data_IF_666298068636
#
_entry.id   IF_666298068636
#
_cell.length_a   1.000
_cell.length_b   1.000
_cell.length_c   1.000
_cell.angle_alpha   90.00
_cell.angle_beta   90.00
_cell.angle_gamma   90.00
#
_symmetry.space_group_name_H-M   'P 1'
#
loop_
_entity.id
_entity.type
_entity.pdbx_description
1 polymer ?
#
# COMPACT_ATOMS: atom_id res chain seq x y z
N UNK A 1 30.48 -14.12 -12.55
CA UNK A 1 30.60 -15.37 -13.59
C UNK A 1 28.52 -15.27 -13.21
N UNK A 2 28.04 -15.38 -12.95
CA UNK A 2 26.51 -15.62 -12.44
C UNK A 2 25.79 -14.56 -11.96
N UNK A 3 26.12 -13.29 -11.64
CA UNK A 3 25.66 -11.90 -11.59
C UNK A 3 25.76 -11.61 -12.81
N UNK A 4 26.86 -11.70 -13.28
CA UNK A 4 26.78 -10.98 -15.03
C UNK A 4 26.08 -11.91 -16.16
N UNK A 5 25.32 -12.50 -15.64
CA UNK A 5 24.23 -13.19 -16.73
C UNK A 5 23.16 -12.74 -16.55
N UNK A 6 22.96 -12.58 -15.06
CA UNK A 6 21.42 -11.39 -14.88
C UNK A 6 21.39 -10.43 -15.19
N UNK A 7 21.93 -9.74 -15.24
CA UNK A 7 22.42 -8.42 -15.66
C UNK A 7 22.05 -8.28 -17.60
N UNK A 8 22.60 -9.19 -18.04
CA UNK A 8 22.40 -9.19 -19.42
C UNK A 8 21.25 -9.16 -20.04
N UNK A 9 20.47 -10.31 -18.88
CA UNK A 9 19.12 -10.79 -19.25
C UNK A 9 17.81 -9.79 -19.27
N UNK A 10 17.78 -9.01 -18.39
CA UNK A 10 17.71 -7.65 -17.76
C UNK A 10 17.28 -6.68 -18.93
N UNK A 11 18.42 -6.28 -19.57
CA UNK A 11 19.13 -5.40 -19.62
C UNK A 11 18.34 -5.94 -21.83
N UNK A 12 18.39 -7.29 -22.09
CA UNK A 12 17.59 -7.49 -23.02
C UNK A 12 16.35 -7.72 -23.67
N UNK A 13 15.75 -8.24 -21.88
CA UNK A 13 13.99 -8.07 -21.84
C UNK A 13 13.71 -6.61 -22.35
N UNK A 14 14.17 -5.67 -21.55
CA UNK A 14 13.57 -3.87 -22.18
C UNK A 14 14.11 -3.84 -23.55
N UNK A 15 15.00 -4.19 -23.79
CA UNK A 15 15.63 -3.66 -25.59
C UNK A 15 14.31 -4.66 -26.63
N UNK A 16 13.45 -6.12 -25.89
CA UNK A 16 13.09 -6.44 -27.01
C UNK A 16 11.45 -6.19 -26.66
N UNK A 17 11.18 -5.81 -25.76
CA UNK A 17 10.19 -4.78 -25.08
C UNK A 17 10.07 -3.76 -26.00
N UNK A 18 10.96 -2.80 -26.35
CA UNK A 18 10.49 -1.44 -26.98
C UNK A 18 10.66 -2.11 -27.86
N UNK A 19 11.74 -2.58 -28.84
CA UNK A 19 11.53 -3.06 -30.32
C UNK A 19 10.10 -3.77 -30.52
N UNK A 20 9.69 -4.40 -29.69
CA UNK A 20 7.90 -5.21 -29.89
C UNK A 20 6.99 -4.05 -30.15
N UNK A 21 7.05 -2.97 -29.33
CA UNK A 21 6.08 -1.60 -29.00
C UNK A 21 6.62 -0.89 -29.93
N UNK A 22 7.27 -0.04 -30.75
CA UNK A 22 7.94 0.40 -31.86
C UNK A 22 7.60 -0.27 -33.17
N UNK A 23 7.83 -1.45 -33.47
CA UNK A 23 7.10 -1.79 -34.40
C UNK A 23 5.75 -1.99 -34.08
N UNK A 24 4.85 -2.10 -33.31
CA UNK A 24 3.19 -2.28 -33.49
C UNK A 24 2.98 -0.34 -33.56
N UNK A 25 3.78 0.34 -33.13
CA UNK A 25 3.73 1.60 -33.52
C UNK A 25 4.16 2.16 -34.81
N UNK A 26 4.81 1.56 -35.97
CA UNK A 26 5.24 1.63 -37.02
C UNK A 26 6.44 2.28 -37.26
N UNK A 27 7.02 2.30 -36.13
CA UNK A 27 8.57 3.61 -36.16
C UNK A 27 9.52 2.75 -37.21
N UNK A 28 10.31 3.00 -37.93
CA UNK A 28 11.47 2.41 -38.59
C UNK A 28 12.29 3.05 -37.87
N UNK A 29 13.49 1.95 -37.53
CA UNK A 29 14.68 1.97 -36.45
C UNK A 29 15.92 2.24 -38.14
N UNK A 30 16.12 3.40 -38.47
CA UNK A 30 17.15 3.23 -39.03
C UNK A 30 18.04 4.41 -39.01
N UNK A 31 18.78 4.78 -37.82
CA UNK A 31 19.73 5.76 -37.23
C UNK A 31 20.37 4.92 -35.58
N UNK A 32 21.56 4.17 -35.86
CA UNK A 32 22.38 4.21 -34.79
C UNK A 32 22.63 5.20 -34.40
N UNK A 33 22.47 5.53 -33.04
CA UNK A 33 22.97 6.84 -31.79
C UNK A 33 24.10 5.50 -31.61
N UNK A 34 25.21 6.77 -31.49
CA UNK A 34 26.83 6.23 -31.16
C UNK A 34 26.73 6.43 -29.17
N UNK A 35 27.60 5.63 -28.71
CA UNK A 35 27.66 5.57 -27.37
C UNK A 35 28.56 6.79 -26.51
N UNK A 36 28.98 8.08 -27.48
CA UNK A 36 29.27 9.23 -27.43
C UNK A 36 28.47 9.92 -26.91
N UNK A 37 26.67 10.32 -27.24
CA UNK A 37 26.50 11.03 -26.89
C UNK A 37 25.22 11.23 -25.33
N UNK A 38 25.77 10.05 -24.76
CA UNK A 38 24.89 9.59 -23.21
C UNK A 38 25.68 10.80 -22.45
N UNK A 39 26.96 11.32 -22.74
CA UNK A 39 27.64 12.36 -22.01
C UNK A 39 27.04 13.60 -21.73
N UNK A 40 26.14 14.05 -22.79
CA UNK A 40 26.14 15.31 -23.21
C UNK A 40 25.16 16.01 -22.74
N UNK A 41 24.10 14.99 -22.29
CA UNK A 41 22.75 15.29 -21.21
C UNK A 41 22.84 16.03 -20.04
N UNK A 42 23.73 16.52 -19.78
CA UNK A 42 23.60 17.54 -18.61
C UNK A 42 23.47 18.91 -19.57
N UNK A 43 22.21 19.40 -18.83
CA UNK A 43 21.39 20.31 -19.97
C UNK A 43 20.68 20.14 -21.14
N UNK A 44 19.92 19.49 -21.76
CA UNK A 44 18.16 19.78 -22.27
C UNK A 44 17.43 19.63 -21.79
N UNK A 45 16.44 20.76 -22.21
CA UNK A 45 14.98 19.72 -22.03
C UNK A 45 14.65 18.62 -21.91
N UNK A 46 13.99 17.63 -21.06
CA UNK A 46 13.55 16.15 -20.99
C UNK A 46 12.40 17.23 -21.64
N UNK A 47 12.27 16.92 -23.59
CA UNK A 47 10.90 17.02 -24.01
C UNK A 47 10.55 15.37 -23.66
N UNK A 48 9.22 15.17 -22.99
CA UNK A 48 8.59 13.70 -23.40
C UNK A 48 9.61 12.41 -23.34
N UNK A 49 9.42 12.03 -21.66
CA UNK A 49 9.47 10.71 -21.34
C UNK A 49 9.87 10.51 -20.11
N UNK A 50 9.94 10.95 -19.08
CA UNK A 50 10.08 10.55 -17.88
C UNK A 50 10.43 9.45 -17.14
N UNK A 51 11.97 9.36 -16.59
CA UNK A 51 11.81 8.22 -15.52
C UNK A 51 11.42 8.45 -14.50
N UNK A 52 10.00 8.51 -14.00
CA UNK A 52 9.16 7.83 -13.45
C UNK A 52 9.95 6.23 -13.26
N UNK A 53 10.97 5.78 -12.43
CA UNK A 53 11.08 4.45 -12.40
C UNK A 53 10.18 4.58 -11.04
N UNK A 54 8.67 3.96 -12.25
CA UNK A 54 8.06 3.45 -11.43
C UNK A 54 8.62 2.15 -10.71
N UNK A 55 8.40 1.25 -9.29
CA UNK A 55 9.25 0.09 -9.59
C UNK A 55 8.69 -0.85 -10.66
N UNK A 56 9.90 -1.50 -10.97
CA UNK A 56 9.06 -2.70 -12.04
C UNK A 56 8.35 -3.28 -11.32
N UNK A 57 7.00 -2.83 -11.32
CA UNK A 57 6.05 -3.62 -10.79
C UNK A 57 5.57 -4.84 -11.52
N UNK A 58 5.96 -5.70 -11.60
CA UNK A 58 5.93 -6.87 -12.54
C UNK A 58 4.41 -7.02 -11.83
N UNK A 59 3.18 -7.14 -13.34
CA UNK A 59 1.76 -7.56 -13.03
C UNK A 59 1.98 -8.55 -11.48
N UNK A 60 1.44 -7.98 -10.33
CA UNK A 60 1.22 -8.87 -9.61
C UNK A 60 -0.02 -9.64 -10.42
N UNK A 61 0.34 -10.27 -10.46
CA UNK A 61 -0.85 -11.31 -11.29
C UNK A 61 -1.92 -11.62 -10.08
N UNK A 62 -1.12 -11.58 -8.82
CA UNK A 62 -1.97 -12.04 -7.59
C UNK A 62 -2.11 -10.96 -6.41
N UNK A 63 -2.32 -9.51 -6.69
CA UNK A 63 -2.32 -9.12 -5.40
C UNK A 63 -4.13 -9.46 -5.05
N UNK A 64 -4.92 -10.01 -5.54
CA UNK A 64 -6.20 -10.60 -5.42
C UNK A 64 -5.98 -12.01 -5.45
N UNK A 65 -4.75 -12.97 -5.42
CA UNK A 65 -4.48 -14.19 -5.21
C UNK A 65 -4.55 -14.19 -4.05
N UNK A 66 -5.18 -13.55 -2.79
CA UNK A 66 -5.14 -14.50 -1.33
C UNK A 66 -5.76 -15.72 -2.15
N UNK A 67 -6.80 -15.88 -3.33
CA UNK A 67 -7.15 -17.21 -2.43
C UNK A 67 -7.81 -18.18 -4.17
N UNK A 68 -6.81 -19.24 -4.41
CA UNK A 68 -7.84 -19.87 -4.93
C UNK A 68 -9.21 -20.07 -3.86
N UNK A 69 -10.24 -19.31 -4.19
CA UNK A 69 -11.64 -19.92 -3.44
C UNK A 69 -11.78 -21.18 -4.06
N UNK A 70 -11.86 -22.36 -3.67
CA UNK A 70 -11.98 -23.76 -4.05
C UNK A 70 -13.80 -23.76 -3.74
N UNK A 71 -14.28 -23.71 -4.49
CA UNK A 71 -15.92 -24.23 -4.72
C UNK A 71 -16.00 -25.57 -4.66
N UNK A 72 -16.08 -26.14 -3.59
CA UNK A 72 -16.43 -27.94 -3.74
C UNK A 72 -18.11 -28.03 -3.55
N UNK A 73 -18.85 -28.59 -4.25
CA UNK A 73 -20.00 -29.27 -4.11
C UNK A 73 -20.30 -30.50 -3.49
N UNK A 74 -20.84 -30.59 -2.55
CA UNK A 74 -20.92 -32.43 -1.81
C UNK A 74 -22.32 -32.67 -2.38
N UNK A 75 -22.84 -33.63 -2.86
CA UNK A 75 -24.34 -34.12 -2.59
C UNK A 75 -24.50 -34.72 -1.36
N UNK A 76 -24.59 -34.76 -0.43
CA UNK A 76 -24.88 -35.33 0.94
C UNK A 76 -26.51 -35.63 0.84
N UNK A 77 -26.56 -36.95 1.10
CA UNK A 77 -27.86 -37.13 1.72
C UNK A 77 -28.59 -36.88 3.15
N UNK A 78 -29.18 -35.36 3.22
CA UNK A 78 -29.41 -34.82 4.19
C UNK A 78 -30.70 -35.17 5.06
N UNK A 79 -29.90 -35.61 6.34
CA UNK A 79 -30.48 -36.53 7.35
C UNK A 79 -31.35 -35.53 8.38
N UNK A 80 -32.98 -36.02 8.41
CA UNK A 80 -33.67 -35.08 9.56
C UNK A 80 -32.97 -34.72 10.69
N UNK A 81 -32.09 -35.62 11.10
CA UNK A 81 -30.66 -34.93 12.30
C UNK A 81 -29.76 -33.61 12.22
N UNK A 82 -29.89 -33.06 10.85
CA UNK A 82 -29.07 -31.90 10.34
C UNK A 82 -30.20 -31.44 9.80
N UNK A 83 -31.63 -31.31 9.89
CA UNK A 83 -32.91 -30.44 9.94
C UNK A 83 -32.85 -29.69 11.26
N UNK A 84 -33.36 -30.86 12.61
CA UNK A 84 -33.16 -30.09 13.89
C UNK A 84 -31.83 -29.25 13.95
N UNK A 85 -30.14 -29.76 13.24
CA UNK A 85 -29.26 -28.16 14.18
C UNK A 85 -29.53 -27.36 13.93
N UNK A 86 -29.74 -27.34 12.32
CA UNK A 86 -30.42 -26.02 12.06
C UNK A 86 -31.24 -25.21 11.99
N UNK A 87 -32.28 -25.61 12.39
CA UNK A 87 -33.64 -24.97 13.07
C UNK A 87 -33.31 -24.54 14.52
N UNK A 88 -32.28 -25.55 14.71
CA UNK A 88 -32.13 -24.64 16.77
C UNK A 88 -31.24 -23.05 16.68
N UNK A 89 -30.37 -23.34 15.49
CA UNK A 89 -29.64 -21.95 15.68
C UNK A 89 -30.68 -20.36 14.68
N UNK A 90 -32.00 -20.50 14.16
CA UNK A 90 -32.39 -19.93 13.95
C UNK A 90 -33.49 -20.01 15.20
N UNK A 91 -33.69 -20.39 16.06
CA UNK A 91 -34.98 -20.27 17.39
C UNK A 91 -34.78 -19.37 18.64
N UNK A 92 -33.09 -18.80 18.51
CA UNK A 92 -33.25 -17.86 19.28
C UNK A 92 -33.17 -16.52 19.67
N UNK A 93 -34.79 -16.72 19.83
CA UNK A 93 -35.31 -15.33 19.83
C UNK A 93 -36.68 -15.03 20.84
N UNK A 94 -36.99 -15.59 22.09
CA UNK A 94 -38.03 -15.21 22.69
C UNK A 94 -37.59 -14.93 24.11
N UNK A 95 -37.96 -13.94 24.64
CA UNK A 95 -37.31 -13.55 26.12
C UNK A 95 -38.51 -14.09 27.03
N UNK A 96 -38.58 -15.03 28.06
CA UNK A 96 -38.83 -14.90 29.48
C UNK A 96 -39.08 -16.28 30.33
N UNK A 97 -37.58 -16.63 30.75
CA UNK A 97 -38.15 -17.41 32.33
C UNK A 97 -36.76 -17.17 33.02
N UNK A 98 -36.84 -17.28 34.54
CA UNK A 98 -35.68 -16.63 35.75
C UNK A 98 -35.94 -18.65 35.92
N UNK A 99 -34.14 -18.80 35.89
CA UNK A 99 -34.00 -19.52 37.18
C UNK A 99 -32.68 -20.35 37.14
N UNK A 100 -31.83 -20.10 38.39
CA UNK A 100 -30.86 -20.00 38.44
C UNK A 100 -29.92 -21.75 38.10
N UNK A 101 -28.59 -21.31 37.37
CA UNK A 101 -27.98 -22.49 37.64
C UNK A 101 -26.18 -21.28 36.89
N UNK A 102 -25.19 -21.07 37.76
CA UNK A 102 -23.82 -20.76 37.49
C UNK A 102 -22.81 -21.50 36.74
N UNK A 103 -22.86 -21.61 35.82
CA UNK A 103 -21.75 -21.58 34.95
C UNK A 103 -21.41 -20.60 33.98
N UNK A 104 -20.55 -20.24 34.20
CA UNK A 104 -19.99 -18.88 33.54
C UNK A 104 -18.92 -19.77 31.91
N UNK A 105 -20.13 -19.09 30.92
CA UNK A 105 -19.86 -19.52 30.01
C UNK A 105 -18.71 -17.99 29.53
N UNK A 106 -17.49 -18.02 29.58
CA UNK A 106 -16.68 -17.19 29.10
C UNK A 106 -17.18 -16.78 27.72
N UNK A 107 -18.12 -16.09 27.37
CA UNK A 107 -18.74 -15.26 26.06
C UNK A 107 -17.02 -14.46 25.89
N UNK A 108 -16.21 -14.95 24.93
CA UNK A 108 -15.17 -14.84 24.57
C UNK A 108 -16.37 -13.25 23.44
N UNK A 109 -16.14 -12.11 23.96
CA UNK A 109 -16.34 -10.99 23.21
C UNK A 109 -15.33 -10.38 22.35
N UNK A 110 -15.50 -11.09 21.36
CA UNK A 110 -14.24 -10.58 20.01
C UNK A 110 -14.13 -8.90 20.21
N UNK A 111 -13.49 -8.64 20.95
CA UNK A 111 -13.03 -7.16 20.71
C UNK A 111 -12.18 -6.74 19.66
N UNK A 112 -13.37 -6.30 18.92
CA UNK A 112 -12.62 -5.57 17.50
C UNK A 112 -11.86 -4.51 17.88
N UNK A 113 -10.36 -4.02 17.24
CA UNK A 113 -9.88 -2.82 17.26
C UNK A 113 -10.72 -1.89 17.27
N UNK A 114 -10.44 -0.93 17.70
CA UNK A 114 -11.12 0.48 17.94
C UNK A 114 -11.27 1.19 15.99
N UNK A 115 -10.21 0.34 15.83
CA UNK A 115 -9.31 0.90 14.04
C UNK A 115 -9.93 0.08 13.46
N UNK A 116 -10.74 -0.56 13.30
CA UNK A 116 -11.34 -1.49 12.35
C UNK A 116 -12.25 -0.90 11.76
N UNK A 117 -11.48 -0.09 10.48
CA UNK A 117 -12.20 0.58 9.46
C UNK A 117 -13.21 0.02 8.50
N UNK A 118 -12.91 -1.29 8.09
CA UNK A 118 -13.79 -1.87 7.29
C UNK A 118 -15.32 -2.99 8.44
N UNK A 119 -14.93 -2.95 9.18
CA UNK A 119 -16.03 -3.42 10.43
C UNK A 119 -17.12 -2.33 10.21
N UNK A 120 -16.28 -1.30 10.83
CA UNK A 120 -17.37 -0.25 11.19
C UNK A 120 -17.97 0.19 10.03
N UNK A 121 -17.95 -0.14 8.97
CA UNK A 121 -18.76 0.14 7.83
C UNK A 121 -19.65 -0.70 7.01
N UNK A 122 -19.64 -2.05 7.87
CA UNK A 122 -20.46 -2.72 7.68
C UNK A 122 -21.77 -2.75 7.97
N UNK A 123 -22.62 -3.42 7.46
CA UNK A 123 -24.31 -3.37 7.45
C UNK A 123 -24.27 -4.56 9.06
N UNK A 124 -25.32 -4.28 9.96
CA UNK A 124 -25.62 -5.73 11.10
C UNK A 124 -25.29 -7.14 10.19
N UNK A 125 -26.05 -7.36 9.32
CA UNK A 125 -26.08 -8.73 8.70
C UNK A 125 -24.57 -9.24 7.67
N UNK A 126 -24.16 -8.05 7.53
CA UNK A 126 -22.47 -8.16 7.18
C UNK A 126 -21.45 -8.37 8.17
N UNK A 127 -21.86 -7.62 9.36
CA UNK A 127 -21.08 -8.46 10.63
C UNK A 127 -21.27 -9.54 11.37
N UNK A 128 -22.30 -9.98 11.36
CA UNK A 128 -22.52 -11.07 11.78
C UNK A 128 -21.45 -12.22 11.03
N UNK A 129 -21.50 -12.08 9.46
CA UNK A 129 -20.75 -12.99 8.82
C UNK A 129 -19.30 -12.30 9.03
N UNK A 130 -18.65 -11.27 9.46
CA UNK A 130 -17.12 -11.00 9.75
C UNK A 130 -16.67 -11.71 11.07
N UNK A 131 -17.99 -11.51 12.09
CA UNK A 131 -17.24 -12.06 13.06
C UNK A 131 -17.42 -13.93 13.49
N UNK A 132 -17.79 -14.64 12.74
CA UNK A 132 -18.03 -15.32 11.87
C UNK A 132 -17.09 -16.30 10.99
N UNK A 133 -16.31 -15.59 10.32
CA UNK A 133 -14.72 -15.55 9.23
C UNK A 133 -13.91 -15.63 10.76
N UNK A 134 -13.97 -14.13 11.11
CA UNK A 134 -12.34 -13.62 11.73
C UNK A 134 -12.19 -15.04 12.64
N UNK A 135 -13.64 -15.82 13.52
CA UNK A 135 -13.26 -16.73 14.54
C UNK A 135 -12.84 -17.61 14.30
N UNK A 136 -13.53 -17.92 12.81
CA UNK A 136 -12.79 -19.18 12.45
C UNK A 136 -11.50 -18.83 11.77
N UNK A 137 -10.81 -18.33 11.32
CA UNK A 137 -9.60 -17.85 10.78
C UNK A 137 -8.83 -17.97 12.13
N UNK A 138 -9.15 -16.77 13.24
CA UNK A 138 -8.27 -17.08 14.68
C UNK A 138 -8.40 -18.34 14.80
N UNK A 139 -8.95 -19.29 15.20
CA UNK A 139 -9.64 -20.78 15.74
C UNK A 139 -8.71 -21.87 14.50
N UNK A 140 -8.36 -21.47 13.72
CA UNK A 140 -8.20 -22.70 12.83
C UNK A 140 -9.35 -23.74 12.76
N UNK A 141 -10.93 -22.92 12.60
CA UNK A 141 -12.25 -23.87 12.78
C UNK A 141 -11.89 -24.51 11.33
N UNK A 142 -13.00 -25.48 10.76
CA UNK A 142 -13.05 -25.87 9.50
C UNK A 142 -14.00 -26.35 9.38
N UNK A 143 -14.60 -25.92 8.33
CA UNK A 143 -16.40 -26.47 7.74
C UNK A 143 -17.45 -25.79 8.36
N UNK A 144 -17.17 -24.32 8.88
CA UNK A 144 -18.22 -23.83 9.73
C UNK A 144 -19.03 -23.19 8.64
N UNK A 145 -20.37 -22.79 9.54
CA UNK A 145 -21.61 -22.93 8.62
C UNK A 145 -21.72 -21.30 8.66
N UNK A 146 -21.79 -20.49 7.68
CA UNK A 146 -21.89 -19.30 7.26
C UNK A 146 -23.58 -18.93 7.11
N UNK A 147 -23.80 -17.95 7.94
CA UNK A 147 -24.81 -17.30 8.17
C UNK A 147 -25.53 -16.65 6.85
N UNK A 148 -25.00 -16.90 5.84
CA UNK A 148 -25.51 -16.80 4.19
C UNK A 148 -25.24 -17.87 3.66
N UNK A 149 -25.67 -17.51 2.01
CA UNK A 149 -25.20 -18.55 0.90
C UNK A 149 -24.94 -17.88 -0.39
N UNK A 150 -24.77 -16.44 -0.11
CA UNK A 150 -24.40 -15.52 -1.13
C UNK A 150 -22.54 -15.68 -0.91
N UNK A 151 -22.46 -16.61 -1.64
CA UNK A 151 -20.69 -16.52 -1.87
C UNK A 151 -19.91 -15.12 -2.31
N UNK A 152 -20.83 -14.32 -2.57
CA UNK A 152 -19.98 -12.72 -3.23
C UNK A 152 -19.77 -11.74 -1.67
N UNK A 153 -20.96 -12.23 -1.14
CA UNK A 153 -21.16 -11.37 0.35
C UNK A 153 -19.59 -12.43 1.22
N UNK A 154 -19.72 -13.64 1.20
CA UNK A 154 -18.32 -14.21 1.72
C UNK A 154 -16.90 -13.77 1.23
N UNK A 155 -16.60 -13.65 0.33
CA UNK A 155 -15.63 -13.16 -0.53
C UNK A 155 -14.86 -11.30 0.28
N UNK A 156 -16.21 -10.53 -0.12
CA UNK A 156 -16.16 -9.08 0.17
C UNK A 156 -16.06 -9.16 1.82
N UNK A 157 -16.55 -9.99 2.62
CA UNK A 157 -15.62 -10.17 3.94
C UNK A 157 -15.29 -10.32 4.71
N UNK A 158 -14.35 -11.51 3.81
CA UNK A 158 -13.17 -12.52 4.26
C UNK A 158 -11.92 -11.01 3.50
N UNK A 159 -12.51 -10.54 2.45
CA UNK A 159 -11.37 -9.84 2.63
C UNK A 159 -11.30 -8.35 3.23
N UNK A 160 -12.69 -7.78 3.89
CA UNK A 160 -12.60 -6.55 4.95
C UNK A 160 -11.64 -6.97 6.20
N UNK A 161 -11.93 -8.82 6.78
CA UNK A 161 -10.94 -9.24 7.83
C UNK A 161 -9.65 -8.92 7.24
N UNK A 162 -8.98 -9.01 6.44
CA UNK A 162 -7.49 -9.32 6.44
C UNK A 162 -7.56 -7.87 5.94
N UNK A 163 -7.97 -6.85 5.29
CA UNK A 163 -7.69 -5.49 5.57
C UNK A 163 -7.79 -4.84 6.74
N UNK A 164 -9.11 -5.38 7.96
CA UNK A 164 -8.71 -4.86 9.14
C UNK A 164 -7.62 -5.46 9.99
N UNK A 165 -7.07 -6.67 9.52
CA UNK A 165 -6.20 -7.38 10.27
C UNK A 165 -4.60 -7.41 9.66
N UNK A 166 -4.00 -6.55 9.89
CA UNK A 166 -2.90 -6.53 9.04
C UNK A 166 -2.00 -7.80 10.04
N UNK A 167 -2.07 -8.38 11.72
CA UNK A 167 -1.31 -9.04 11.74
C UNK A 167 -1.99 -10.73 11.30
N UNK A 168 -2.67 -10.72 11.06
CA UNK A 168 -3.02 -12.05 10.46
C UNK A 168 -2.15 -12.53 9.30
N UNK A 169 -1.28 -13.01 9.74
CA UNK A 169 -0.32 -13.58 8.36
C UNK A 169 -0.15 -14.81 7.78
N UNK A 170 -0.70 -15.75 8.84
CA UNK A 170 -1.47 -16.85 8.59
C UNK A 170 -2.41 -17.59 7.41
N UNK A 171 -2.61 -16.68 7.02
CA UNK A 171 -4.10 -16.97 6.22
C UNK A 171 -4.07 -16.73 4.54
N UNK A 172 -4.39 -17.26 3.69
CA UNK A 172 -4.04 -16.49 2.00
C UNK A 172 -5.08 -16.89 1.34
N UNK A 173 -6.18 -17.59 1.90
CA UNK A 173 -7.58 -17.63 1.59
C UNK A 173 -8.27 -18.60 2.07
N UNK A 174 -9.28 -18.85 1.55
CA UNK A 174 -10.56 -20.20 2.12
C UNK A 174 -11.15 -21.13 1.20
N UNK A 175 -11.65 -22.07 1.83
CA UNK A 175 -12.49 -22.91 0.52
C UNK A 175 -13.96 -23.07 1.07
N UNK A 176 -14.81 -22.72 -0.02
CA UNK A 176 -16.11 -22.97 0.39
C UNK A 176 -16.92 -24.25 0.12
N UNK A 177 -17.46 -25.25 0.76
CA UNK A 177 -18.29 -25.92 0.79
C UNK A 177 -19.72 -26.15 0.85
N UNK A 178 -20.46 -26.12 -0.30
CA UNK A 178 -21.71 -26.09 -0.76
C UNK A 178 -22.23 -27.64 -0.31
N UNK A 179 -23.61 -27.44 0.56
CA UNK A 179 -24.10 -28.64 0.49
C UNK A 179 -25.94 -28.36 0.34
N UNK A 180 -25.79 -29.39 -0.82
CA UNK A 180 -27.10 -28.95 -1.57
C UNK A 180 -28.06 -30.37 -1.12
N UNK A 181 -29.18 -30.09 -1.16
CA UNK A 181 -30.13 -31.05 -1.63
C UNK A 181 -30.98 -31.69 -2.96
N UNK A 182 -30.79 -32.55 -3.79
CA UNK A 182 -30.97 -31.83 -5.27
C UNK A 182 -30.32 -30.74 -5.17
N UNK A 183 -31.12 -30.11 -6.51
CA UNK A 183 -30.82 -28.99 -6.58
C UNK A 183 -30.94 -27.50 -5.72
N UNK A 184 -31.04 -27.58 -4.82
CA UNK A 184 -31.84 -26.69 -3.60
C UNK A 184 -30.55 -26.58 -2.83
N UNK A 185 -29.54 -25.30 -2.83
CA UNK A 185 -28.34 -25.15 -1.64
C UNK A 185 -29.05 -24.75 -0.27
N UNK A 186 -28.88 -25.35 0.62
CA UNK A 186 -29.13 -25.56 1.70
C UNK A 186 -27.72 -24.71 3.25
N UNK A 187 -26.59 -25.09 2.57
CA UNK A 187 -25.85 -24.10 3.72
C UNK A 187 -24.77 -24.33 2.96
N UNK A 188 -23.87 -23.31 3.30
CA UNK A 188 -21.87 -23.16 2.70
C UNK A 188 -21.16 -22.92 4.36
N UNK A 189 -20.82 -24.02 3.90
CA UNK A 189 -19.41 -24.18 4.81
C UNK A 189 -17.97 -23.47 4.80
N UNK A 190 -17.50 -22.73 5.82
CA UNK A 190 -16.47 -21.88 5.43
C UNK A 190 -14.92 -22.54 5.98
N UNK A 191 -13.94 -23.04 5.74
CA UNK A 191 -12.71 -23.42 5.98
C UNK A 191 -11.27 -22.36 5.49
N UNK A 192 -11.13 -21.90 6.38
CA UNK A 192 -9.59 -20.82 6.44
C UNK A 192 -8.58 -21.48 5.24
N UNK A 193 -7.42 -21.24 3.99
CA UNK A 193 -6.72 -21.60 3.75
C UNK A 193 -5.61 -21.14 4.15
N UNK A 194 -4.22 -21.60 5.14
CA UNK A 194 -3.35 -21.53 6.06
C UNK A 194 -2.05 -21.59 5.48
N UNK A 195 -1.27 -20.70 5.45
CA UNK A 195 0.28 -20.85 5.26
C UNK A 195 0.79 -21.34 6.20
N UNK A 196 0.26 -21.37 7.27
CA UNK A 196 1.24 -21.73 8.54
C UNK A 196 0.51 -22.33 9.35
N UNK A 197 0.70 -22.98 10.30
CA UNK A 197 0.01 -24.13 10.84
C UNK A 197 0.06 -23.66 12.45
N UNK A 198 -1.10 -23.63 12.92
CA UNK A 198 -1.15 -23.28 14.59
C UNK A 198 0.13 -23.43 15.61
N UNK A 199 0.61 -23.93 15.07
CA UNK A 199 2.22 -24.20 15.97
C UNK A 199 2.90 -23.16 15.39
N UNK A 200 3.09 -22.96 14.45
CA UNK A 200 4.32 -22.24 13.91
C UNK A 200 3.58 -21.40 13.61
N UNK A 201 2.59 -20.01 13.79
CA UNK A 201 2.13 -19.14 13.81
C UNK A 201 2.31 -18.88 15.56
N UNK A 202 2.09 -19.21 16.32
CA UNK A 202 2.45 -19.72 17.90
C UNK A 202 4.20 -18.97 17.98
N UNK A 203 5.36 -19.73 17.14
CA UNK A 203 6.38 -19.46 17.08
C UNK A 203 6.74 -18.17 16.43
N UNK A 204 6.25 -17.76 15.67
CA UNK A 204 6.27 -16.55 14.65
C UNK A 204 5.95 -14.91 15.34
N UNK A 205 4.64 -15.28 15.57
CA UNK A 205 4.16 -13.71 16.17
C UNK A 205 4.95 -13.34 17.43
N UNK A 206 5.81 -13.95 18.36
CA UNK A 206 6.08 -13.07 19.41
C UNK A 206 7.59 -12.42 18.80
N UNK A 207 8.03 -13.33 17.97
CA UNK A 207 8.85 -12.15 17.22
C UNK A 207 8.67 -11.24 15.94
N UNK A 208 7.91 -11.10 15.64
CA UNK A 208 6.83 -10.12 14.67
C UNK A 208 6.55 -8.62 15.59
N UNK A 209 5.92 -9.98 17.19
CA UNK A 209 5.59 -8.23 18.29
C UNK A 209 6.91 -7.58 18.30
N UNK A 210 8.22 -8.58 18.90
CA UNK A 210 9.71 -8.23 19.31
C UNK A 210 9.86 -7.26 18.37
N UNK A 211 9.74 -6.83 16.76
CA UNK A 211 10.63 -6.25 15.49
C UNK A 211 9.71 -5.16 15.72
N UNK A 212 7.89 -5.64 15.78
CA UNK A 212 7.57 -4.08 15.90
C UNK A 212 7.78 -3.20 17.04
N UNK A 213 7.61 -3.86 18.09
CA UNK A 213 8.00 -2.78 19.35
C UNK A 213 9.69 -2.09 19.24
N UNK A 214 10.74 -2.80 18.59
CA UNK A 214 11.77 -1.99 18.20
C UNK A 214 11.59 -0.88 17.75
N UNK A 215 10.73 -0.98 16.71
CA UNK A 215 10.70 0.36 15.80
C UNK A 215 9.92 1.14 16.63
N UNK A 216 8.65 0.89 17.50
CA UNK A 216 7.95 1.44 18.29
C UNK A 216 9.02 2.64 19.14
N UNK A 217 9.18 1.96 19.92
CA UNK A 217 10.26 2.46 21.18
C UNK A 217 10.93 3.88 20.69
N UNK A 218 11.67 3.74 19.47
CA UNK A 218 12.18 4.92 18.94
C UNK A 218 10.89 6.26 18.58
N UNK A 219 9.76 5.60 18.68
CA UNK A 219 9.04 7.05 18.33
C UNK A 219 8.59 7.71 19.60
N UNK A 220 9.01 9.65 19.92
CA UNK A 220 8.87 10.23 20.91
C UNK A 220 7.18 9.96 20.98
N UNK A 221 6.82 9.90 22.21
CA UNK A 221 5.42 9.91 22.93
C UNK A 221 4.97 11.17 22.40
N UNK A 222 5.20 12.50 22.92
CA UNK A 222 4.97 13.58 22.70
C UNK A 222 4.76 13.72 21.28
N UNK A 223 5.38 13.50 20.36
CA UNK A 223 5.20 13.90 18.95
C UNK A 223 3.89 14.10 18.30
N UNK A 224 3.57 14.67 17.05
CA UNK A 224 2.68 14.88 16.07
C UNK A 224 2.02 13.99 15.68
N UNK A 225 0.83 13.67 15.56
CA UNK A 225 0.84 12.59 14.27
C UNK A 225 1.40 12.76 12.65
N UNK A 226 1.75 13.71 12.68
CA UNK A 226 2.47 13.74 11.23
C UNK A 226 4.25 13.35 11.50
N UNK A 227 4.53 13.39 12.87
CA UNK A 227 6.04 13.38 12.84
C UNK A 227 6.43 11.82 13.13
N UNK A 228 4.97 11.16 13.58
CA UNK A 228 4.78 9.78 14.29
C UNK A 228 4.38 9.09 12.23
N UNK A 229 3.48 9.12 11.86
CA UNK A 229 3.17 8.86 10.25
C UNK A 229 4.85 9.37 9.69
N UNK A 230 5.08 10.11 9.26
CA UNK A 230 6.16 10.23 8.70
C UNK A 230 8.18 9.33 9.06
N UNK A 231 7.71 9.31 10.43
CA UNK A 231 9.14 8.26 11.12
C UNK A 231 8.41 7.07 10.76
N UNK A 232 7.22 6.07 10.67
CA UNK A 232 7.04 5.14 10.26
C UNK A 232 7.07 4.53 8.56
N UNK A 233 6.49 6.07 7.89
CA UNK A 233 7.02 5.64 6.77
C UNK A 233 8.66 5.78 6.39
N UNK A 234 9.26 6.55 6.89
CA UNK A 234 10.88 6.39 6.31
C UNK A 234 11.42 5.15 7.34
N UNK A 235 11.11 4.37 8.16
CA UNK A 235 11.65 3.29 8.73
C UNK A 235 11.53 2.19 7.86
N UNK A 236 10.40 2.26 7.51
CA UNK A 236 9.77 0.64 6.28
C UNK A 236 10.67 1.14 5.00
N UNK A 237 10.49 2.35 4.55
CA UNK A 237 11.49 2.45 3.18
C UNK A 237 12.81 2.02 3.36
N UNK A 238 13.40 2.59 4.47
CA UNK A 238 15.04 2.22 4.79
C UNK A 238 15.06 1.03 5.29
N UNK A 239 14.34 0.09 6.06
CA UNK A 239 14.27 -0.94 6.18
C UNK A 239 14.00 -2.36 5.29
N UNK A 240 13.67 -2.34 4.10
CA UNK A 240 12.84 -2.86 3.30
C UNK A 240 13.37 -2.51 1.93
N UNK A 241 13.73 -3.91 1.83
CA UNK A 241 13.87 -4.00 -0.03
C UNK A 241 12.48 -4.49 -0.65
N UNK A 242 12.36 -3.33 -1.84
CA UNK A 242 11.15 -3.80 -2.96
C UNK A 242 11.42 -5.44 -3.86
N UNK A 243 11.02 -6.55 -3.63
CA UNK A 243 11.55 -7.93 -4.05
C UNK A 243 10.09 -8.77 -4.13
N UNK A 244 9.68 -9.11 -5.64
CA UNK A 244 8.88 -9.61 -6.04
C UNK A 244 8.99 -10.95 -5.77
N UNK A 245 10.28 -11.88 -5.39
CA UNK A 245 10.62 -12.66 -4.89
C UNK A 245 10.61 -13.50 -3.56
N UNK A 246 10.37 -12.56 -2.69
CA UNK A 246 10.42 -12.44 -1.36
C UNK A 246 9.55 -13.02 -0.93
N UNK A 247 9.77 -14.17 0.40
CA UNK A 247 9.29 -15.40 1.05
C UNK A 247 7.84 -14.17 1.74
N UNK A 248 6.82 -14.72 1.76
CA UNK A 248 5.91 -13.93 2.46
C UNK A 248 5.89 -12.72 2.28
N UNK A 249 5.97 -12.05 0.96
CA UNK A 249 5.90 -10.87 0.84
C UNK A 249 4.07 -9.79 0.73
N UNK A 250 3.87 -10.62 0.74
CA UNK A 250 2.12 -10.43 1.10
C UNK A 250 1.28 -10.12 2.64
N UNK A 251 2.58 -10.06 3.57
CA UNK A 251 2.28 -10.09 5.07
C UNK A 251 3.29 -9.31 5.22
N UNK A 252 2.95 -9.21 7.18
CA UNK A 252 3.59 -8.41 7.78
C UNK A 252 5.42 -8.95 7.91
N UNK A 253 5.29 -10.10 7.89
CA UNK A 253 6.50 -10.96 8.03
C UNK A 253 7.66 -10.79 7.06
N UNK A 254 7.11 -10.15 5.67
CA UNK A 254 8.58 -10.07 4.73
C UNK A 254 8.88 -8.59 4.85
N UNK A 255 8.24 -8.05 5.56
CA UNK A 255 8.74 -6.32 6.30
C UNK A 255 9.45 -6.21 7.68
N UNK A 256 8.83 -6.82 8.72
CA UNK A 256 9.49 -6.97 9.82
C UNK A 256 10.15 -7.71 10.06
N UNK A 257 10.92 -8.95 9.74
CA UNK A 257 11.60 -10.22 9.80
C UNK A 257 12.43 -10.27 7.91
N UNK A 258 11.84 -10.89 7.12
CA UNK A 258 12.57 -10.34 5.97
C UNK A 258 13.35 -9.51 5.66
N UNK A 259 13.14 -8.11 5.89
CA UNK A 259 13.34 -6.99 5.48
C UNK A 259 13.36 -6.99 3.95
N UNK A 260 11.86 -7.66 3.10
CA UNK A 260 12.07 -7.74 1.79
C UNK A 260 10.50 -8.24 1.31
N UNK A 261 9.64 -7.04 0.22
CA UNK A 261 8.27 -6.80 0.45
C UNK A 261 8.22 -6.83 -0.71
N UNK A 262 6.74 -6.60 -0.84
CA UNK A 262 6.42 -6.03 -2.22
C UNK A 262 4.86 -5.38 -1.35
N UNK A 263 4.02 -4.16 -1.88
CA UNK A 263 3.17 -3.21 -1.85
C UNK A 263 2.24 -3.35 -0.57
N UNK A 264 1.95 -5.10 -0.65
CA UNK A 264 1.29 -5.32 0.53
C UNK A 264 1.71 -5.74 2.00
N UNK A 265 2.29 -6.01 1.70
CA UNK A 265 3.42 -6.08 3.18
C UNK A 265 3.96 -4.88 3.80
N UNK A 266 3.92 -3.75 2.81
CA UNK A 266 4.27 -2.48 2.75
C UNK A 266 3.17 -2.11 3.42
N UNK A 267 1.72 -2.06 3.50
CA UNK A 267 0.64 -1.17 3.51
C UNK A 267 0.62 -2.08 4.76
N UNK A 268 0.20 -3.37 4.98
CA UNK A 268 0.00 -3.97 6.09
C UNK A 268 0.93 -3.61 7.27
N UNK A 269 2.28 -3.63 7.29
CA UNK A 269 3.22 -3.10 8.05
C UNK A 269 2.70 -1.87 8.55
N UNK A 270 3.00 -1.29 7.69
CA UNK A 270 2.74 0.59 7.97
C UNK A 270 1.18 0.49 8.69
N UNK A 271 -0.29 -0.19 8.30
CA UNK A 271 -1.12 0.13 9.10
C UNK A 271 -0.78 -0.59 10.36
N UNK A 272 -0.43 -1.71 10.84
CA UNK A 272 -0.34 -2.58 11.96
C UNK A 272 1.04 -1.56 13.34
N UNK A 273 1.81 -0.95 12.62
CA UNK A 273 2.12 0.17 13.66
C UNK A 273 1.66 1.49 13.68
N UNK A 274 1.05 1.73 12.98
CA UNK A 274 0.52 3.29 12.83
C UNK A 274 -0.88 2.89 14.05
N UNK A 275 -1.30 1.64 14.16
CA UNK A 275 -3.12 1.55 14.99
C UNK A 275 -2.18 1.11 16.17
N UNK A 276 -1.36 0.69 16.67
CA UNK A 276 -0.27 0.81 17.76
C UNK A 276 -0.22 1.82 18.29
N UNK A 277 0.56 2.54 17.53
CA UNK A 277 0.30 3.94 17.96
C UNK A 277 -0.43 4.89 18.17
N UNK A 278 -1.97 4.37 18.12
CA UNK A 278 -3.48 4.91 18.32
C UNK A 278 -3.54 6.07 17.08
N UNK A 279 -3.03 5.73 16.27
CA UNK A 279 -3.29 6.40 14.90
C UNK A 279 -4.27 5.70 14.13
N UNK A 280 -5.66 6.00 13.52
CA UNK A 280 -6.14 5.08 12.84
C UNK A 280 -5.47 5.27 11.63
N UNK A 281 -5.54 4.14 11.08
CA UNK A 281 -5.42 3.48 9.69
C UNK A 281 -5.42 2.23 9.10
N UNK A 282 -5.84 2.25 7.85
CA UNK A 282 -6.50 0.99 7.00
C UNK A 282 -5.82 0.89 5.24
N UNK A 283 -6.33 -0.11 5.17
CA UNK A 283 -5.84 -1.09 3.98
C UNK A 283 -6.58 -0.06 2.96
N UNK A 284 -5.97 0.37 1.53
CA UNK A 284 -6.99 0.36 0.30
C UNK A 284 -5.90 -0.28 -0.79
N UNK A 285 -7.29 -1.01 -1.34
CA UNK A 285 -6.48 -2.04 -3.04
C UNK A 285 -7.47 -1.32 -3.58
N UNK A 286 -6.26 -1.61 -4.91
CA UNK A 286 -7.03 -1.42 -6.33
C UNK A 286 -5.89 -0.96 -7.45
N UNK A 287 -5.78 -0.32 -8.37
CA UNK A 287 -4.81 -0.33 -9.23
C UNK A 287 -4.60 0.96 -9.29
N UNK A 288 -3.12 0.86 -10.00
CA UNK A 288 -2.24 1.99 -10.64
C UNK A 288 -1.94 2.44 -11.87
N UNK A 289 -1.75 3.42 -12.10
CA UNK A 289 -1.56 3.53 -13.67
C UNK A 289 -0.73 2.65 -14.31
N UNK A 290 -1.15 1.89 -15.71
CA UNK A 290 -0.82 0.65 -16.18
C UNK A 290 -1.33 -0.44 -16.10
N UNK A 291 -2.68 -0.24 -14.94
CA UNK A 291 -3.53 -1.07 -14.73
C UNK A 291 -2.93 -2.65 -13.50
N UNK A 292 -1.70 -2.18 -13.01
CA UNK A 292 -1.41 -2.86 -12.03
C UNK A 292 -2.24 -3.06 -10.50
N UNK A 293 -2.43 -3.86 -9.87
CA UNK A 293 -3.04 -4.02 -8.34
C UNK A 293 -1.96 -3.58 -7.86
N UNK A 294 -2.14 -2.93 -6.80
CA UNK A 294 -1.62 -2.54 -5.85
C UNK A 294 -2.43 -2.15 -4.50
N UNK A 295 -1.10 -2.11 -3.55
CA UNK A 295 -2.11 -1.67 -1.89
C UNK A 295 -1.24 -0.94 -1.36
N UNK A 296 -2.45 0.15 -0.71
CA UNK A 296 -1.81 1.17 0.29
C UNK A 296 -2.57 1.91 1.18
N UNK A 297 -2.63 2.78 1.95
CA UNK A 297 -3.00 3.07 3.21
C UNK A 297 -3.53 4.37 3.28
N UNK A 298 -4.73 4.45 3.94
CA UNK A 298 -4.98 5.39 4.43
C UNK A 298 -4.85 6.13 6.44
N UNK A 299 -4.17 6.73 6.53
CA UNK A 299 -4.46 7.25 7.71
C UNK A 299 -4.63 8.33 8.25
N UNK A 300 -5.60 8.49 9.87
CA UNK A 300 -6.01 10.20 9.84
C UNK A 300 -4.77 10.75 11.05
N UNK A 301 -4.42 11.98 10.56
CA UNK A 301 -3.51 12.98 11.01
C UNK A 301 -4.32 14.02 11.56
N UNK A 302 -4.23 14.56 12.62
CA UNK A 302 -4.69 15.65 13.18
C UNK A 302 -6.43 15.97 13.23
N UNK A 303 -7.34 14.99 12.89
CA UNK A 303 -8.40 14.50 13.04
C UNK A 303 -9.17 14.42 11.10
N UNK A 304 -8.05 14.30 10.37
CA UNK A 304 -8.30 14.83 9.10
C UNK A 304 -7.42 13.42 8.28
N UNK A 305 -8.33 12.40 7.53
CA UNK A 305 -7.84 11.44 6.99
C UNK A 305 -7.15 11.87 5.31
N UNK A 306 -5.72 11.02 5.18
CA UNK A 306 -4.81 11.42 4.02
C UNK A 306 -4.48 10.11 3.42
N UNK A 307 -4.21 9.73 2.92
CA UNK A 307 -3.84 8.66 1.62
C UNK A 307 -2.00 8.70 1.67
N UNK A 308 -1.80 7.47 1.87
CA UNK A 308 -0.26 7.09 2.15
C UNK A 308 0.29 5.86 1.05
N UNK A 309 1.18 5.80 0.52
CA UNK A 309 1.51 5.22 0.07
C UNK A 309 3.03 4.56 0.27
N UNK A 310 3.44 3.50 1.18
CA UNK A 310 5.02 3.43 1.11
C UNK A 310 5.74 3.31 0.51
N UNK A 311 5.25 2.37 -0.15
CA UNK A 311 5.89 1.55 -1.66
C UNK A 311 6.10 2.65 -2.64
N UNK A 312 5.29 3.21 -2.84
CA UNK A 312 5.79 4.11 -3.90
C UNK A 312 6.69 5.09 -3.22
N UNK A 313 6.45 5.63 -1.86
CA UNK A 313 7.54 6.20 -1.42
C UNK A 313 9.41 5.67 -1.75
N UNK A 314 9.25 4.13 -1.50
CA UNK A 314 10.82 3.48 -1.80
C UNK A 314 11.42 3.53 -3.30
N UNK A 315 10.43 4.47 -3.88
CA UNK A 315 10.99 4.81 -5.55
C UNK A 315 12.60 5.24 -5.12
N UNK A 316 13.33 4.45 -5.86
CA UNK A 316 14.87 5.04 -5.94
C UNK A 316 15.15 5.99 -7.47
N UNK A 317 15.51 6.95 -7.54
CA UNK A 317 15.77 7.50 -8.56
C UNK A 317 17.06 6.97 -9.39
N UNK A 318 17.01 6.13 -10.67
CA UNK A 318 17.84 5.66 -10.91
C UNK A 318 18.33 5.82 -12.27
N UNK A 319 19.28 6.60 -13.22
CA UNK A 319 19.79 6.81 -14.25
C UNK A 319 19.83 5.46 -14.74
N UNK A 320 19.31 5.54 -15.96
CA UNK A 320 19.01 4.32 -17.59
C UNK A 320 20.26 2.66 -16.75
N UNK A 321 21.33 3.21 -16.36
CA UNK A 321 22.23 2.29 -16.27
C UNK A 321 22.37 1.75 -14.58
N UNK A 322 21.28 2.01 -13.95
CA UNK A 322 21.13 1.56 -12.68
C UNK A 322 22.05 2.41 -11.51
N UNK A 323 22.66 3.34 -12.02
CA UNK A 323 23.20 4.00 -10.99
C UNK A 323 22.32 4.80 -10.08
N UNK A 324 22.30 5.61 -8.63
CA UNK A 324 21.16 6.81 -8.18
C UNK A 324 21.88 7.84 -9.31
N UNK A 325 20.72 8.79 -9.17
CA UNK A 325 20.88 10.22 -9.28
C UNK A 325 21.38 10.97 -8.06
N UNK A 326 22.63 11.29 -8.01
CA UNK A 326 23.03 11.84 -6.77
C UNK A 326 22.52 12.85 -6.20
N UNK A 327 21.45 13.73 -7.00
CA UNK A 327 21.02 14.96 -6.48
C UNK A 327 19.73 14.74 -5.59
N UNK A 328 19.19 13.53 -6.22
CA UNK A 328 17.24 13.35 -6.08
C UNK A 328 17.39 12.86 -4.39
N UNK A 329 16.30 13.37 -3.90
CA UNK A 329 16.12 12.48 -2.18
C UNK A 329 16.17 10.78 -2.29
N UNK A 330 16.92 10.65 -1.25
CA UNK A 330 16.91 8.81 -1.04
C UNK A 330 15.29 8.60 -0.67
N UNK A 331 14.50 9.22 -0.46
CA UNK A 331 12.94 8.64 -0.39
C UNK A 331 12.11 9.59 -1.57
N UNK A 332 10.80 9.08 -2.29
CA UNK A 332 10.06 9.82 -2.40
C UNK A 332 8.72 10.25 -1.42
N UNK A 333 8.40 11.76 -1.34
CA UNK A 333 7.66 11.75 -0.20
C UNK A 333 6.57 12.41 -1.14
N UNK A 334 6.00 11.97 -2.52
CA UNK A 334 4.98 12.64 -3.09
C UNK A 334 3.41 12.07 -2.41
N UNK A 335 3.85 10.63 -1.91
CA UNK A 335 2.65 9.47 -1.68
C UNK A 335 2.61 9.88 0.06
N UNK A 336 3.10 10.86 0.50
CA UNK A 336 3.03 11.09 1.89
C UNK A 336 2.03 12.21 2.62
N UNK A 337 0.53 11.60 2.83
CA UNK A 337 -0.32 12.35 3.90
C UNK A 337 -0.90 13.31 2.50
N UNK A 338 -1.35 12.70 1.71
CA UNK A 338 -2.10 13.47 0.31
C UNK A 338 -3.32 13.06 0.34
N UNK A 339 -3.99 14.08 -0.47
CA UNK A 339 -5.24 14.35 -0.79
C UNK A 339 -6.13 13.16 -1.78
N UNK A 340 -7.42 12.71 -1.63
CA UNK A 340 -7.69 11.93 -3.15
C UNK A 340 -7.14 12.94 -4.36
N UNK A 341 -7.43 14.34 -4.44
CA UNK A 341 -6.97 15.11 -5.87
C UNK A 341 -5.56 14.58 -6.44
N UNK A 342 -4.77 14.18 -5.55
CA UNK A 342 -3.18 13.96 -6.04
C UNK A 342 -3.30 12.36 -6.18
N UNK A 343 -3.78 11.63 -4.90
CA UNK A 343 -3.28 10.20 -5.52
C UNK A 343 -4.13 10.08 -6.87
N UNK A 344 -5.67 10.04 -6.57
CA UNK A 344 -6.33 9.74 -7.58
C UNK A 344 -5.92 10.10 -9.27
N UNK A 345 -4.87 10.47 -9.71
CA UNK A 345 -4.11 10.70 -10.91
C UNK A 345 -3.21 9.47 -11.20
N UNK A 346 -2.89 8.86 -10.23
CA UNK A 346 -2.09 7.84 -10.26
C UNK A 346 -2.53 6.25 -9.81
N UNK A 347 -3.70 6.70 -8.60
CA UNK A 347 -4.37 5.36 -8.23
C UNK A 347 -5.98 5.81 -8.21
N UNK A 348 -6.46 4.06 -8.46
CA UNK A 348 -7.70 4.10 -8.09
C UNK A 348 -7.74 3.07 -7.58
N UNK A 349 -8.99 3.20 -6.35
CA UNK A 349 -9.63 2.10 -5.30
C UNK A 349 -10.55 1.52 -5.81
N UNK A 350 -10.72 0.29 -5.33
CA UNK A 350 -11.41 -0.93 -5.79
C UNK A 350 -11.66 -1.81 -4.17
N UNK A 351 -11.59 -0.54 -3.10
CA UNK A 351 -11.81 -1.48 -1.73
C UNK A 351 -13.89 -1.84 -2.04
N UNK A 352 -13.77 -2.38 -1.22
CA UNK A 352 -15.50 -3.22 -0.51
C UNK A 352 -16.00 -2.69 0.11
N UNK A 353 -15.51 -1.29 0.86
CA UNK A 353 -16.15 -0.59 1.53
C UNK A 353 -15.96 0.74 1.24
N UNK A 354 -16.58 1.85 1.19
CA UNK A 354 -16.74 2.91 1.22
C UNK A 354 -14.84 3.76 1.81
N UNK A 355 -14.03 4.66 0.92
CA UNK A 355 -13.13 4.73 2.36
C UNK A 355 -13.48 6.51 2.37
N UNK A 356 -12.73 7.06 3.30
CA UNK A 356 -12.69 7.95 4.30
C UNK A 356 -13.05 9.40 3.11
N UNK A 357 -13.26 10.38 3.46
CA UNK A 357 -13.28 11.64 3.08
C UNK A 357 -11.63 12.44 2.66
N UNK A 358 -10.64 12.02 2.24
CA UNK A 358 -9.61 12.79 2.22
C UNK A 358 -8.95 13.83 1.06
N UNK A 359 -9.88 15.45 1.61
CA UNK A 359 -9.40 16.64 0.90
C UNK A 359 -8.43 17.92 1.31
N UNK A 360 -8.24 17.22 2.76
CA UNK A 360 -6.88 18.48 3.28
C UNK A 360 -5.57 17.91 2.93
N UNK A 361 -5.14 19.28 2.26
CA UNK A 361 -3.42 19.37 2.36
C UNK A 361 -3.04 19.60 3.54
N UNK A 362 -3.06 20.30 4.72
CA UNK A 362 -2.37 20.57 5.88
C UNK A 362 -1.54 19.66 6.43
N UNK A 363 -1.70 18.41 6.56
CA UNK A 363 -0.33 17.81 7.08
C UNK A 363 0.40 16.92 5.95
N UNK A 364 0.09 17.06 4.61
CA UNK A 364 1.13 16.54 3.55
C UNK A 364 2.57 17.26 3.73
N UNK A 365 3.81 15.95 3.18
CA UNK A 365 4.73 16.05 3.34
C UNK A 365 4.77 17.50 3.32
N UNK A 366 5.08 18.30 2.51
CA UNK A 366 5.40 19.76 1.39
C UNK A 366 5.22 20.80 2.12
N UNK A 367 4.34 20.79 2.42
CA UNK A 367 3.25 21.89 2.81
C UNK A 367 4.11 22.23 4.40
N UNK A 368 4.26 20.61 5.57
CA UNK A 368 4.89 20.85 6.45
C UNK A 368 6.40 20.92 6.66
N UNK A 369 6.90 20.88 5.39
CA UNK A 369 8.60 20.77 5.49
C UNK A 369 8.55 22.20 4.77
N UNK A 370 7.54 22.85 4.31
CA UNK A 370 7.87 24.05 3.60
C UNK A 370 8.34 24.45 2.60
N UNK A 371 7.74 23.54 1.70
CA UNK A 371 8.40 23.23 0.57
C UNK A 371 7.26 23.32 -1.38
N UNK A 372 5.83 23.57 -0.25
CA UNK A 372 4.97 23.85 -0.93
C UNK A 372 4.37 25.22 -1.50
N UNK A 373 4.80 25.55 -2.85
CA UNK A 373 3.95 26.70 -3.50
C UNK A 373 2.44 26.79 -3.71
N UNK A 374 1.95 27.78 -3.22
CA UNK A 374 0.31 28.17 -3.98
C UNK A 374 0.35 29.40 -4.95
N UNK A 375 1.19 30.06 -4.82
CA UNK A 375 1.40 31.00 -6.15
C UNK A 375 3.10 30.51 -6.23
N UNK A 376 3.89 31.28 -7.40
CA UNK A 376 5.01 31.60 -7.49
C UNK A 376 5.87 32.86 -6.85
N UNK A 377 6.19 32.58 -6.26
CA UNK A 377 7.11 33.79 -5.48
C UNK A 377 8.90 33.42 -5.00
N UNK A 378 9.64 34.34 -6.24
CA UNK A 378 11.00 33.93 -6.33
C UNK A 378 12.11 33.50 -4.99
N UNK A 379 11.58 34.58 -3.65
CA UNK A 379 12.04 34.54 -2.61
C UNK A 379 11.88 33.82 -2.13
N UNK A 380 10.13 33.25 -1.75
CA UNK A 380 9.77 31.56 -1.05
C UNK A 380 10.91 30.62 -1.75
N UNK A 381 10.90 30.53 -2.86
CA UNK A 381 12.05 29.50 -3.37
C UNK A 381 13.38 29.41 -2.95
N UNK A 382 13.76 31.11 -2.85
CA UNK A 382 15.06 30.80 -2.46
C UNK A 382 15.33 30.92 -0.85
N UNK A 383 13.72 31.12 -0.29
CA UNK A 383 14.04 30.95 1.54
C UNK A 383 14.02 28.79 1.50
N UNK A 384 12.70 28.77 0.49
CA UNK A 384 13.19 26.80 1.24
C UNK A 384 14.73 26.61 0.20
N UNK A 385 15.44 27.37 -0.43
CA UNK A 385 16.84 26.57 -0.92
C UNK A 385 17.05 27.25 0.41
N UNK A 386 17.53 28.11 0.85
CA UNK A 386 18.50 28.47 2.11
C UNK A 386 17.68 26.88 3.01
N UNK A 387 17.19 27.22 3.56
CA UNK A 387 15.98 26.20 4.72
C UNK A 387 16.85 24.87 4.44
N UNK A 388 16.74 24.82 2.48
CA UNK A 388 17.38 22.94 2.87
C UNK A 388 18.89 22.66 3.12
N UNK A 389 19.31 23.24 2.68
CA UNK A 389 21.36 23.63 2.58
C UNK A 389 21.23 24.15 4.24
N UNK A 390 20.78 25.00 4.91
CA UNK A 390 20.49 24.57 6.25
C UNK A 390 20.65 23.63 7.39
N UNK A 391 19.57 22.57 6.38
CA UNK A 391 19.38 20.84 6.90
C UNK A 391 20.66 20.04 6.31
N UNK A 392 21.29 20.50 5.54
CA UNK A 392 22.66 19.45 5.12
C UNK A 392 21.70 18.79 3.62
N UNK A 393 21.08 19.59 3.40
CA UNK A 393 20.12 18.21 2.28
C UNK A 393 21.11 18.95 0.64
N UNK A 394 21.14 17.86 -0.62
CA UNK A 394 21.82 18.29 -1.72
C UNK A 394 20.62 18.44 -2.53
N UNK A 395 19.43 18.51 -2.71
CA UNK A 395 18.46 19.11 -3.42
C UNK A 395 17.50 20.00 -2.48
N UNK A 396 17.25 21.16 -3.06
CA UNK A 396 15.90 21.57 -3.34
C UNK A 396 15.00 21.09 -4.60
N UNK A 397 13.52 20.75 -3.53
CA UNK A 397 12.55 19.99 -3.49
C UNK A 397 11.24 21.27 -3.52
N UNK A 398 10.86 21.49 -4.85
CA UNK A 398 9.73 22.08 -5.14
C UNK A 398 8.63 21.77 -5.21
N UNK A 399 7.19 21.51 -4.57
CA UNK A 399 5.40 21.21 -4.86
C UNK A 399 4.92 22.35 -5.40
N UNK A 400 4.14 22.62 -6.11
CA UNK A 400 3.22 23.52 -6.29
C UNK A 400 2.01 22.87 -6.57
N UNK A 401 1.35 23.69 -6.25
CA UNK A 401 -0.41 23.58 -5.92
C UNK A 401 -1.28 23.19 -7.05
N UNK A 402 -0.57 23.71 -8.48
CA UNK A 402 -1.33 23.38 -9.97
C UNK A 402 -0.73 23.90 -10.91
N UNK A 403 -1.14 23.45 -12.21
CA UNK A 403 -0.11 23.70 -13.12
C UNK A 403 0.21 24.94 -13.61
N UNK A 404 -0.46 25.62 -12.98
CA UNK A 404 0.25 27.34 -13.52
C UNK A 404 1.06 27.74 -12.72
N UNK A 405 1.10 27.18 -11.07
CA UNK A 405 2.28 27.59 -10.45
C UNK A 405 3.46 27.26 -11.04
N UNK A 406 3.44 25.70 -11.15
CA UNK A 406 4.40 25.01 -11.43
C UNK A 406 5.00 25.44 -12.76
N UNK A 407 4.50 25.80 -14.33
CA UNK A 407 4.76 26.45 -15.28
C UNK A 407 5.18 27.57 -15.02
N UNK A 408 4.83 28.77 -13.92
CA UNK A 408 5.09 30.41 -13.89
C UNK A 408 6.94 29.53 -12.73
N UNK A 409 6.91 28.77 -12.21
CA UNK A 409 8.05 28.04 -11.22
C UNK A 409 9.24 27.83 -12.44
N UNK A 410 8.95 26.69 -13.27
CA UNK A 410 9.28 26.20 -14.27
C UNK A 410 10.23 27.45 -15.46
N UNK A 411 9.28 28.28 -15.52
CA UNK A 411 9.86 29.21 -16.46
C UNK A 411 10.89 30.12 -15.74
N UNK A 412 10.41 30.63 -14.84
CA UNK A 412 11.48 31.80 -14.53
C UNK A 412 12.64 30.81 -13.51
N UNK A 413 12.32 30.26 -12.96
CA UNK A 413 13.86 29.35 -12.41
C UNK A 413 15.17 28.48 -13.72
N UNK A 414 14.12 28.05 -14.75
CA UNK A 414 15.21 27.48 -15.91
C UNK A 414 14.46 28.20 -16.80
N UNK A 415 14.27 28.38 -17.63
CA UNK A 415 14.05 29.83 -19.19
C UNK A 415 14.92 30.72 -19.11
N UNK A 416 14.30 31.50 -17.65
CA UNK A 416 15.15 32.73 -17.51
C UNK A 416 16.36 32.53 -16.44
N UNK A 417 16.45 31.36 -16.24
CA UNK A 417 18.09 30.80 -15.42
C UNK A 417 17.95 31.70 -14.54
N UNK A 418 16.66 31.89 -13.63
CA UNK A 418 17.20 32.79 -12.41
C UNK A 418 17.61 31.54 -10.85
N UNK A 419 17.47 29.66 -11.26
CA UNK A 419 18.16 29.30 -10.64
C UNK A 419 19.57 29.26 -9.80
N UNK A 420 20.19 30.02 -11.05
CA UNK A 420 21.45 30.44 -10.84
C UNK A 420 21.95 31.75 -9.79
N UNK A 421 21.04 32.51 -9.14
CA UNK A 421 21.07 33.30 -8.22
C UNK A 421 20.60 32.47 -6.73
N UNK A 422 19.88 31.34 -6.79
CA UNK A 422 20.13 30.24 -5.63
C UNK A 422 21.42 29.51 -5.26
N UNK A 423 22.52 28.91 -6.49
CA UNK A 423 23.40 28.25 -6.31
C UNK A 423 24.37 28.91 -6.93
N UNK A 424 25.81 28.55 -6.39
CA UNK A 424 26.93 28.86 -6.79
C UNK A 424 27.63 28.51 -7.78
N UNK A 425 27.11 27.66 -8.83
CA UNK A 425 27.86 27.19 -9.89
C UNK A 425 27.19 27.88 -11.15
N UNK A 426 28.23 27.20 -12.42
CA UNK A 426 27.63 27.52 -13.61
C UNK A 426 26.59 26.68 -14.43
N UNK A 427 26.70 25.52 -13.87
CA UNK A 427 26.21 24.58 -14.30
C UNK A 427 24.91 23.98 -13.73
N UNK A 428 24.14 23.25 -13.44
CA UNK A 428 22.97 22.99 -12.23
C UNK A 428 22.44 22.11 -13.15
N UNK A 429 22.17 20.64 -12.36
CA UNK A 429 21.05 19.53 -12.37
C UNK A 429 19.91 19.91 -11.87
N UNK A 430 18.98 19.63 -12.92
CA UNK A 430 17.45 19.40 -12.14
C UNK A 430 16.66 19.00 -13.05
N UNK A 431 15.67 18.72 -12.16
CA UNK A 431 14.59 17.46 -12.78
C UNK A 431 12.93 18.69 -12.75
N UNK A 432 12.19 18.21 -13.63
CA UNK A 432 10.99 18.75 -13.86
C UNK A 432 10.04 17.70 -13.70
N UNK A 433 8.78 17.40 -13.15
CA UNK A 433 7.78 16.33 -13.29
C UNK A 433 6.53 16.96 -13.03
N UNK A 434 6.10 17.33 -14.28
CA UNK A 434 4.70 17.63 -14.81
C UNK A 434 3.55 17.02 -14.23
N UNK A 435 3.54 15.82 -14.29
CA UNK A 435 2.94 15.02 -13.23
C UNK A 435 2.23 15.43 -11.92
N UNK A 436 3.42 15.12 -11.16
CA UNK A 436 3.68 15.65 -10.39
C UNK A 436 3.80 16.78 -9.89
N UNK A 437 3.76 17.82 -10.35
CA UNK A 437 4.00 19.45 -10.47
C UNK A 437 4.93 19.88 -9.29
N UNK A 438 6.16 19.28 -10.05
CA UNK A 438 7.80 18.84 -8.86
C UNK A 438 8.54 19.48 -9.01
N UNK A 439 9.40 20.57 -8.82
CA UNK A 439 10.63 20.55 -9.41
C UNK A 439 11.90 20.47 -8.34
N UNK A 440 12.94 19.94 -9.21
CA UNK A 440 13.99 19.21 -7.85
C UNK A 440 15.19 19.98 -8.83
N UNK A 441 16.29 20.54 -7.95
CA UNK A 441 17.32 21.49 -8.30
C UNK A 441 18.69 20.56 -7.27
N UNK A 442 19.87 19.98 -7.96
CA UNK A 442 21.02 20.23 -6.86
C UNK A 442 21.39 21.14 -6.59
N UNK A 443 21.62 21.29 -5.17
CA UNK A 443 21.94 22.19 -4.29
C UNK A 443 23.42 22.68 -3.90
N UNK A 444 24.60 22.37 -5.26
CA UNK A 444 25.52 22.29 -4.85
C UNK A 444 26.54 23.64 -4.82
#
# INVERSE_FOLDING_TARGET
MKKLLAILGVSVGILVGVIVYAAYMGVNFDDTVSSEEVESLIITESTDEEPVVTPDLAPIENASAYVENIVETTEEEWSEEMEEDAEAEEAGDDPESESDASESEETDVVTHNKNSYYYNQLSENERKVYDVIFKAIVGYDEGVTMPTMDEKLIDKIFNAVLADHPEIFYVNGYRCTKYSQGNVLKRIAFTGSYTYSKSAKTEIEPKLVEAKNDILKNVYPAASDYDKIKYIYETIILNTEYNLNSPDNQNVISVLLNHSSVCQGYAKTFQWLLNDLGIPCTLDNGVVIGGERHAWNMCMADGEWYYVDPTWGDSSYTNPDGSYVSFMPEMNYDYLLVPLSELSRTHTSEAVVAMPSATSIADNYYVREGLYLTSYDFNAVKAMADGQRALGRQALVVKCADDAVFQAAAHDLVDNQKIFDLVNTKEIRYQLEDDNRKLVFALQ
#
